data_IF_607890060188
#
_entry.id   IF_607890060188
#
_cell.length_a   1.000
_cell.length_b   1.000
_cell.length_c   1.000
_cell.angle_alpha   90.00
_cell.angle_beta   90.00
_cell.angle_gamma   90.00
#
_symmetry.space_group_name_H-M   'P 1'
#
loop_
_entity.id
_entity.type
_entity.pdbx_description
1 polymer ?
#
# COMPACT_ATOMS: atom_id res chain seq x y z
N UNK A 1 12.18 -9.99 -11.59
CA UNK A 1 10.84 -9.92 -11.47
C UNK A 1 10.45 -9.27 -10.40
N UNK A 2 9.14 -8.82 -10.58
CA UNK A 2 8.62 -7.99 -10.10
C UNK A 2 7.37 -8.79 -8.64
N UNK A 3 7.33 -8.55 -7.44
CA UNK A 3 6.48 -9.11 -6.50
C UNK A 3 5.56 -8.67 -5.90
N UNK A 4 4.44 -9.46 -5.54
CA UNK A 4 3.10 -8.99 -4.87
C UNK A 4 3.13 -10.00 -3.69
N UNK A 5 3.09 -9.36 -2.44
CA UNK A 5 3.24 -10.69 -1.41
C UNK A 5 2.00 -10.02 -0.41
N UNK A 6 0.68 -10.71 -0.33
CA UNK A 6 -0.01 -9.84 0.40
C UNK A 6 -0.24 -11.20 2.21
N UNK A 7 -0.28 -10.36 2.98
CA UNK A 7 -0.32 -10.98 4.15
C UNK A 7 -2.09 -10.94 4.70
N UNK A 8 -1.73 -11.53 5.93
CA UNK A 8 -2.96 -11.55 6.83
C UNK A 8 -2.62 -10.46 7.75
N UNK A 9 -4.02 -9.91 8.83
CA UNK A 9 -3.53 -9.13 9.93
C UNK A 9 -2.49 -9.97 10.73
N UNK A 10 -2.45 -11.23 10.84
CA UNK A 10 -1.16 -11.95 11.28
C UNK A 10 0.16 -12.12 11.30
N UNK A 11 0.38 -11.77 10.05
CA UNK A 11 1.42 -11.78 9.17
C UNK A 11 1.99 -12.88 8.20
N UNK A 12 1.15 -13.63 8.67
CA UNK A 12 0.93 -15.28 7.71
C UNK A 12 1.03 -14.56 5.88
N UNK A 13 1.57 -15.41 5.49
CA UNK A 13 1.55 -14.71 4.34
C UNK A 13 0.43 -15.71 3.63
N UNK A 14 -0.80 -14.91 2.89
CA UNK A 14 -1.45 -15.40 2.27
C UNK A 14 -1.52 -15.96 0.84
N UNK A 15 -0.94 -14.69 0.34
CA UNK A 15 -0.55 -15.15 -1.26
C UNK A 15 0.34 -14.52 -1.60
N UNK A 16 1.40 -15.07 -2.76
CA UNK A 16 3.02 -14.41 -3.12
C UNK A 16 2.76 -14.89 -4.34
N UNK A 17 2.56 -14.09 -5.70
CA UNK A 17 2.59 -13.60 -6.83
C UNK A 17 3.54 -13.08 -7.56
N UNK A 18 3.59 -13.18 -8.81
CA UNK A 18 3.93 -12.07 -9.89
C UNK A 18 3.61 -10.94 -9.88
N UNK A 19 3.85 -10.23 -9.71
CA UNK A 19 3.21 -8.68 -9.87
C UNK A 19 3.02 -7.74 -10.88
N UNK A 20 2.00 -8.28 -11.77
CA UNK A 20 1.57 -8.09 -13.19
C UNK A 20 0.56 -6.75 -13.03
N UNK A 21 0.75 -5.72 -13.76
CA UNK A 21 -0.19 -4.53 -13.78
C UNK A 21 -0.72 -4.60 -15.27
N UNK A 22 -1.32 -5.97 -15.46
CA UNK A 22 -2.22 -6.13 -16.20
C UNK A 22 -3.52 -6.04 -16.09
N UNK A 23 -4.53 -5.31 -16.87
CA UNK A 23 -6.05 -4.84 -16.82
C UNK A 23 -6.23 -5.72 -15.37
N UNK A 24 -6.14 -7.04 -15.20
CA UNK A 24 -6.82 -7.66 -13.88
C UNK A 24 -5.72 -7.21 -12.77
N UNK A 25 -5.95 -5.50 -12.46
CA UNK A 25 -5.94 -5.05 -11.08
C UNK A 25 -5.72 -6.23 -9.96
N UNK A 26 -4.53 -6.32 -8.85
CA UNK A 26 -4.58 -6.94 -7.93
C UNK A 26 -5.40 -5.91 -7.08
N UNK A 27 -6.66 -6.57 -6.15
CA UNK A 27 -7.59 -6.08 -5.48
C UNK A 27 -6.75 -5.58 -4.13
N UNK A 28 -6.05 -4.61 -3.80
CA UNK A 28 -4.42 -4.17 -3.19
C UNK A 28 -5.39 -2.66 -2.57
N UNK A 29 -6.12 -1.97 -3.65
CA UNK A 29 -6.13 -0.68 -3.11
C UNK A 29 -7.14 -0.34 -1.63
N UNK A 30 -6.62 0.63 -1.01
CA UNK A 30 -6.80 0.77 0.22
C UNK A 30 -6.35 -0.08 1.38
N UNK A 31 -5.29 -0.92 0.85
CA UNK A 31 -5.03 -1.68 2.14
C UNK A 31 -3.47 -0.93 2.70
N UNK A 32 -3.22 -1.35 3.50
CA UNK A 32 -1.58 -1.01 4.19
C UNK A 32 -0.69 -1.73 3.52
N UNK A 33 0.35 -0.79 2.53
CA UNK A 33 1.51 -0.98 1.66
C UNK A 33 2.86 -0.65 2.09
N UNK A 34 3.71 -1.84 1.60
CA UNK A 34 5.13 -1.47 1.66
C UNK A 34 5.34 -2.10 0.27
N UNK A 35 5.43 -0.71 -0.52
CA UNK A 35 6.61 -0.42 -2.17
C UNK A 35 7.57 -0.46 -1.97
N UNK A 36 8.56 -1.70 -2.69
CA UNK A 36 10.27 -1.03 -3.12
C UNK A 36 10.32 -0.95 -4.14
N UNK A 37 11.17 0.51 -4.15
CA UNK A 37 11.75 0.74 -5.44
C UNK A 37 13.03 0.20 -5.87
N UNK A 38 13.45 0.29 -7.22
CA UNK A 38 14.60 0.15 -7.62
C UNK A 38 15.41 0.48 -7.10
N UNK A 39 16.56 0.24 -6.61
CA UNK A 39 17.81 0.89 -5.42
C UNK A 39 17.21 0.76 -3.93
N UNK A 40 16.28 0.19 -3.97
CA UNK A 40 15.86 -0.53 -1.96
C UNK A 40 15.45 0.31 -1.66
N UNK A 41 14.72 1.56 -1.61
CA UNK A 41 13.88 2.72 -1.15
C UNK A 41 12.61 1.75 -0.56
N UNK A 42 11.88 2.54 0.21
CA UNK A 42 10.87 1.89 0.83
C UNK A 42 9.70 2.80 1.15
N UNK A 43 8.84 2.96 0.50
CA UNK A 43 7.28 3.86 0.68
C UNK A 43 6.30 2.93 1.68
N UNK A 44 5.63 3.13 2.20
CA UNK A 44 5.13 2.85 3.31
C UNK A 44 3.54 3.69 3.37
N UNK A 45 2.44 3.36 3.41
CA UNK A 45 1.30 3.99 3.56
C UNK A 45 -0.27 3.27 2.87
N UNK A 46 -1.10 3.26 2.45
CA UNK A 46 -1.93 2.56 1.86
C UNK A 46 -2.08 2.71 0.60
N UNK A 47 -1.93 1.87 0.03
CA UNK A 47 -2.15 1.52 -1.50
C UNK A 47 -3.43 2.41 -2.44
N UNK A 48 -2.62 3.14 -3.33
CA UNK A 48 -4.23 4.22 -3.68
C UNK A 48 -4.15 3.13 -5.05
N UNK A 49 -4.95 4.15 -6.20
CA UNK A 49 -5.28 3.84 -7.40
C UNK A 49 -3.87 3.50 -8.42
N UNK A 50 -4.04 2.70 -8.89
CA UNK A 50 -3.20 2.79 -10.36
C UNK A 50 -3.92 3.70 -11.41
N UNK A 51 -3.26 4.64 -11.88
CA UNK A 51 -3.22 5.46 -13.02
C UNK A 51 -2.11 5.52 -13.92
N UNK A 52 -2.49 6.51 -14.77
CA UNK A 52 -1.66 7.22 -16.39
C UNK A 52 -1.70 8.26 -16.27
N UNK A 53 -0.71 9.09 -16.04
CA UNK A 53 -0.17 10.05 -15.86
C UNK A 53 0.66 10.90 -16.64
N UNK A 54 0.48 11.74 -17.96
CA UNK A 54 1.21 12.22 -18.85
C UNK A 54 2.26 10.85 -19.69
N UNK A 55 1.49 9.57 -20.23
CA UNK A 55 1.61 8.25 -20.41
C UNK A 55 2.35 7.22 -19.49
N UNK A 56 3.35 8.04 -18.17
CA UNK A 56 3.69 6.94 -17.62
C UNK A 56 2.61 6.47 -16.31
N UNK A 57 2.70 4.74 -16.34
CA UNK A 57 1.76 4.08 -15.35
C UNK A 57 2.37 4.24 -14.14
N UNK A 58 1.42 5.25 -13.26
CA UNK A 58 1.81 4.98 -11.53
C UNK A 58 0.91 4.51 -10.79
N UNK A 59 1.44 4.39 -9.58
CA UNK A 59 -0.14 4.26 -8.26
C UNK A 59 0.54 5.22 -7.29
N UNK A 60 -0.27 5.48 -6.08
CA UNK A 60 -0.15 5.92 -5.10
C UNK A 60 0.21 5.25 -4.07
N UNK A 61 0.84 6.15 -2.41
CA UNK A 61 1.06 5.61 -1.40
C UNK A 61 0.72 6.75 -0.61
N UNK A 62 -0.58 6.34 -0.22
CA UNK A 62 -1.26 7.52 0.63
C UNK A 62 -0.94 7.41 2.16
N UNK A 63 -0.26 8.53 2.80
CA UNK A 63 -0.67 8.99 4.36
C UNK A 63 -1.55 9.67 4.73
N UNK A 64 -2.51 9.25 5.49
CA UNK A 64 -3.59 9.81 6.23
C UNK A 64 -3.17 11.08 7.78
N UNK A 65 -3.07 11.98 7.46
CA UNK A 65 -3.11 13.24 8.94
C UNK A 65 -4.08 11.76 10.32
N UNK A 66 -3.26 11.24 10.79
CA UNK A 66 -3.04 10.10 12.04
C UNK A 66 -3.40 11.02 13.56
N UNK A 67 -3.93 10.65 14.32
CA UNK A 67 -3.34 10.23 15.68
C UNK A 67 -3.46 9.16 16.38
N UNK A 68 -2.14 8.66 16.17
CA UNK A 68 -2.13 6.82 16.42
C UNK A 68 -2.22 6.49 17.95
N UNK A 69 -2.43 7.76 18.85
CA UNK A 69 -2.52 7.32 20.58
C UNK A 69 -4.14 7.07 20.71
N UNK A 70 -4.87 8.21 20.21
CA UNK A 70 -6.18 8.04 19.52
C UNK A 70 -7.15 7.20 19.03
N UNK A 71 -6.37 6.40 18.10
CA UNK A 71 -7.07 5.57 17.12
C UNK A 71 -7.53 6.43 16.04
N UNK A 72 -7.52 8.21 15.76
CA UNK A 72 -8.32 8.71 14.82
C UNK A 72 -7.59 9.37 13.81
N UNK A 73 -8.55 9.86 12.23
CA UNK A 73 -7.94 10.65 12.07
C UNK A 73 -7.79 12.46 12.61
N UNK A 74 -6.61 13.01 12.81
CA UNK A 74 -6.63 14.12 13.15
C UNK A 74 -7.16 15.55 11.92
N UNK A 75 -7.43 14.89 10.68
CA UNK A 75 -8.10 15.48 9.69
C UNK A 75 -8.18 14.75 8.60
N UNK A 76 -8.82 15.64 7.49
CA UNK A 76 -9.25 14.85 6.60
C UNK A 76 -8.18 15.03 5.32
N UNK A 77 -7.00 15.82 5.65
CA UNK A 77 -5.55 15.38 4.95
C UNK A 77 -5.14 14.30 4.96
N UNK A 78 -4.77 14.38 3.45
CA UNK A 78 -4.15 13.25 2.30
C UNK A 78 -3.05 13.34 1.91
N UNK A 79 -1.93 13.16 2.16
CA UNK A 79 -0.79 13.46 1.51
C UNK A 79 -0.31 12.00 0.40
N UNK A 80 -0.20 12.54 -0.88
CA UNK A 80 0.11 10.84 -1.81
C UNK A 80 1.72 10.96 -2.11
N UNK A 81 2.57 9.99 -2.33
CA UNK A 81 3.24 9.48 -2.88
C UNK A 81 3.25 9.13 -4.33
N UNK A 82 3.63 9.93 -5.22
CA UNK A 82 3.26 9.22 -6.92
C UNK A 82 4.67 8.42 -7.33
N UNK A 83 4.15 7.42 -7.97
CA UNK A 83 5.80 6.13 -7.86
C UNK A 83 5.10 5.46 -8.95
N UNK A 84 6.05 5.70 -9.93
CA UNK A 84 6.65 4.76 -11.17
C UNK A 84 6.51 3.88 -11.19
N UNK A 85 5.38 2.91 -12.17
CA UNK A 85 5.64 1.44 -11.84
C UNK A 85 6.66 0.69 -12.39
N UNK A 86 7.21 1.50 -13.28
CA UNK A 86 8.69 1.42 -13.86
C UNK A 86 9.66 1.28 -12.92
N UNK A 87 9.59 1.63 -11.88
CA UNK A 87 10.80 1.57 -10.79
C UNK A 87 10.20 0.78 -9.74
N UNK A 88 9.19 -0.24 -9.46
CA UNK A 88 8.48 -0.84 -8.49
C UNK A 88 9.09 -1.90 -8.66
N UNK A 89 9.86 -2.76 -7.52
CA UNK A 89 10.43 -4.09 -7.59
C UNK A 89 9.39 -5.06 -6.84
N UNK A 90 9.22 -4.45 -5.81
CA UNK A 90 8.26 -5.47 -5.31
C UNK A 90 7.15 -4.69 -4.15
N UNK A 91 5.83 -5.43 -3.99
CA UNK A 91 4.65 -4.56 -3.27
C UNK A 91 4.26 -5.47 -2.23
N UNK A 92 4.25 -5.40 -0.83
CA UNK A 92 3.93 -6.11 0.38
C UNK A 92 2.59 -5.65 0.75
N UNK A 93 1.61 -6.04 1.24
CA UNK A 93 0.19 -5.23 1.59
C UNK A 93 -0.46 -6.22 2.81
N UNK A 94 -0.77 -5.88 3.48
CA UNK A 94 -1.90 -6.25 4.59
C UNK A 94 -3.20 -6.54 4.44
N UNK A 95 -3.58 -7.45 4.21
CA UNK A 95 -5.11 -7.41 4.12
C UNK A 95 -6.29 -7.59 5.30
N UNK A 96 -7.32 -6.24 4.54
CA UNK A 96 -8.32 -6.38 5.63
C UNK A 96 -7.53 -5.43 6.76
N UNK A 97 -6.74 -4.50 6.55
CA UNK A 97 -6.38 -3.66 7.07
C UNK A 97 -6.35 -1.80 6.53
N UNK A 98 -7.10 -1.80 6.03
CA UNK A 98 -8.03 -0.25 5.35
C UNK A 98 -9.05 -0.13 6.67
N UNK A 99 -8.62 1.49 6.74
CA UNK A 99 -8.69 2.23 8.20
C UNK A 99 -10.57 2.56 7.57
N UNK A 100 -11.35 2.19 6.93
CA UNK A 100 -12.64 2.18 6.66
C UNK A 100 -13.23 0.88 6.93
N UNK A 101 -12.02 -0.17 7.75
CA UNK A 101 -12.51 -1.14 7.86
C UNK A 101 -12.37 -1.60 9.48
N UNK A 102 -12.39 -0.87 10.23
CA UNK A 102 -11.69 -0.79 11.59
C UNK A 102 -10.60 -1.49 11.87
N UNK A 103 -10.06 -1.11 10.79
CA UNK A 103 -8.37 -1.33 11.41
C UNK A 103 -7.88 -0.42 11.91
N UNK A 104 -6.65 -0.37 13.35
CA UNK A 104 -6.17 0.33 13.91
C UNK A 104 -5.66 1.42 12.62
N UNK A 105 -5.93 2.90 12.64
CA UNK A 105 -5.54 3.68 12.05
C UNK A 105 -3.90 4.14 12.81
N UNK A 106 -3.15 3.79 11.31
CA UNK A 106 -1.64 3.85 11.27
C UNK A 106 -1.18 3.88 9.99
N UNK A 107 -0.25 4.85 10.22
CA UNK A 107 0.88 4.64 8.57
C UNK A 107 1.68 3.87 8.46
N UNK A 108 2.27 3.24 9.71
CA UNK A 108 2.99 2.12 9.47
C UNK A 108 2.74 0.95 8.92
N UNK A 109 3.57 -0.17 8.82
CA UNK A 109 3.36 -1.65 8.27
C UNK A 109 3.62 -2.09 9.35
N UNK A 110 2.64 -2.66 10.11
CA UNK A 110 3.00 -3.25 11.39
C UNK A 110 1.44 -4.54 11.30
N UNK A 111 1.87 -5.82 11.50
CA UNK A 111 0.72 -6.75 12.05
C UNK A 111 0.21 -6.94 13.09
N UNK A 112 -1.17 -7.17 13.44
CA UNK A 112 -1.83 -7.45 14.41
C UNK A 112 -1.31 -8.87 15.05
N UNK A 113 -0.92 -8.40 16.10
CA UNK A 113 -0.19 -9.59 17.52
C UNK A 113 -2.10 -10.32 17.52
#
# INVERSE_FOLDING_TARGET
MKRLNEYKPNGEIYSSVVLNFDSSQPTIDGQKGRVTVTGGNQYIGYIGNYFKRNETETFDVCHYDIDEENDRLKSDVITATIIPLSCVTQIEVILFSSPRWDSRMTNKFVFLE
#
